data_IF_053311338979
#
_entry.id   IF_053311338979
#
_cell.length_a   1.000
_cell.length_b   1.000
_cell.length_c   1.000
_cell.angle_alpha   90.00
_cell.angle_beta   90.00
_cell.angle_gamma   90.00
#
_symmetry.space_group_name_H-M   'P 1'
#
loop_
_entity.id
_entity.type
_entity.pdbx_description
1 polymer ?
#
# COMPACT_ATOMS: atom_id res chain seq x y z
N UNK A 1 -4.09 5.47 11.16
CA UNK A 1 -3.47 4.77 10.41
C UNK A 1 -3.35 2.82 11.01
N UNK A 2 -4.17 2.06 10.62
CA UNK A 2 -4.06 0.45 11.39
C UNK A 2 -2.67 -0.25 10.73
N UNK A 3 -2.19 -0.75 10.95
CA UNK A 3 -1.40 -2.07 10.78
C UNK A 3 -1.87 -3.41 10.91
N UNK A 4 -1.66 -4.40 10.05
CA UNK A 4 -1.79 -5.41 10.28
C UNK A 4 -0.55 -6.55 10.83
N UNK A 5 -0.81 -7.46 11.73
CA UNK A 5 0.11 -8.40 12.42
C UNK A 5 0.48 -9.77 11.43
N UNK A 6 0.95 -9.47 10.35
CA UNK A 6 1.10 -10.17 9.11
C UNK A 6 2.81 -9.99 8.35
N UNK A 7 3.27 -10.99 7.75
CA UNK A 7 4.79 -10.77 7.53
C UNK A 7 5.32 -9.63 6.64
N UNK A 8 3.94 -9.61 5.78
CA UNK A 8 3.87 -8.52 4.79
C UNK A 8 3.70 -6.76 5.49
N UNK A 9 2.89 -6.91 6.36
CA UNK A 9 2.87 -5.85 7.18
C UNK A 9 2.41 -4.44 7.21
N UNK A 10 0.64 -5.05 6.46
CA UNK A 10 0.28 -4.25 5.44
C UNK A 10 -0.43 -2.62 6.79
N UNK A 11 -0.21 -1.69 5.66
CA UNK A 11 -1.02 -0.35 6.02
C UNK A 11 -1.83 -0.32 5.07
N UNK A 12 -2.83 0.08 6.14
CA UNK A 12 -4.54 0.98 5.82
C UNK A 12 -4.38 2.18 5.91
N UNK A 13 -4.84 2.48 4.18
CA UNK A 13 -4.84 3.82 4.11
C UNK A 13 -6.13 5.24 5.29
N UNK A 14 -5.63 5.80 5.81
CA UNK A 14 -6.69 7.15 6.75
C UNK A 14 -7.81 6.81 5.92
N UNK A 15 -7.58 6.99 4.84
CA UNK A 15 -8.64 7.73 3.74
C UNK A 15 -9.92 6.32 3.43
N UNK A 16 -9.33 5.02 4.00
CA UNK A 16 -10.41 4.13 3.92
C UNK A 16 -11.34 4.01 4.96
N UNK A 17 -11.88 5.17 5.49
CA UNK A 17 -12.65 4.97 6.68
C UNK A 17 -14.12 5.39 6.31
N UNK A 18 -15.33 4.73 6.63
CA UNK A 18 -16.54 4.85 6.45
C UNK A 18 -17.28 5.53 5.32
N UNK A 19 -17.72 4.31 4.84
CA UNK A 19 -19.04 4.47 3.74
C UNK A 19 -18.70 5.01 2.54
N UNK A 20 -17.17 4.71 1.89
CA UNK A 20 -16.93 4.74 0.20
C UNK A 20 -16.42 5.67 -0.21
N UNK A 21 -14.95 5.20 -0.56
CA UNK A 21 -14.64 4.34 -1.88
C UNK A 21 -13.53 4.07 -2.24
N UNK A 22 -12.12 4.57 -1.53
CA UNK A 22 -11.27 3.89 -1.60
C UNK A 22 -10.48 3.05 -0.65
N UNK A 23 -10.78 2.20 -0.84
CA UNK A 23 -10.32 1.00 0.09
C UNK A 23 -8.44 0.53 -0.19
N UNK A 24 -7.74 1.23 0.57
CA UNK A 24 -6.28 0.53 0.17
C UNK A 24 -5.31 0.22 0.93
N UNK A 25 -4.56 -0.67 1.39
CA UNK A 25 -3.89 -0.87 1.41
C UNK A 25 -2.16 -1.48 0.95
N UNK A 26 -0.81 -0.91 1.53
CA UNK A 26 0.34 -1.17 1.11
C UNK A 26 0.82 -1.37 2.04
N UNK A 27 1.96 -2.29 1.93
CA UNK A 27 3.08 -3.16 2.56
C UNK A 27 4.62 -2.11 1.75
N UNK A 28 5.07 -1.26 2.39
CA UNK A 28 6.35 -0.36 2.67
C UNK A 28 7.56 -1.65 3.07
N UNK A 29 6.99 -2.20 3.91
CA UNK A 29 8.23 -2.77 4.94
C UNK A 29 8.71 -4.35 3.99
N UNK A 30 8.05 -4.58 2.81
CA UNK A 30 8.96 -5.28 1.42
C UNK A 30 9.80 -4.28 0.33
N UNK A 31 10.00 -3.38 0.94
CA UNK A 31 11.08 -2.55 0.10
C UNK A 31 12.57 -2.93 0.54
N UNK A 32 12.78 -3.00 1.41
CA UNK A 32 13.91 -3.46 2.21
C UNK A 32 14.55 -4.31 1.73
N UNK A 33 13.36 -5.11 2.32
CA UNK A 33 13.70 -7.14 2.26
C UNK A 33 13.72 -7.58 0.36
N UNK A 34 12.53 -6.87 0.06
CA UNK A 34 12.33 -7.58 -1.46
C UNK A 34 12.59 -6.27 -2.53
N UNK A 35 12.86 -5.44 -2.05
CA UNK A 35 12.74 -4.64 -3.25
C UNK A 35 11.43 -4.17 -4.36
N UNK A 36 10.52 -4.44 -3.46
CA UNK A 36 8.93 -4.58 -3.96
C UNK A 36 8.05 -3.77 -3.08
N UNK A 37 6.91 -3.03 -3.82
CA UNK A 37 5.56 -2.09 -2.91
C UNK A 37 4.44 -2.85 -3.18
N UNK A 38 4.33 -3.81 -2.63
CA UNK A 38 2.83 -4.44 -3.16
C UNK A 38 1.37 -3.58 -2.60
N UNK A 39 0.74 -3.23 -3.42
CA UNK A 39 -0.48 -2.47 -3.32
C UNK A 39 -1.78 -3.38 -3.48
N UNK A 40 -2.80 -3.17 -2.33
CA UNK A 40 -4.49 -4.25 -2.31
C UNK A 40 -5.24 -3.12 -2.27
N UNK A 41 -6.83 -3.92 -2.66
CA UNK A 41 -7.47 -3.43 -1.89
C UNK A 41 -8.15 -3.86 -0.85
N UNK A 42 -8.48 -3.10 0.20
CA UNK A 42 -8.45 -3.72 1.75
C UNK A 42 -9.76 -4.29 1.78
N UNK A 43 -10.34 -4.43 1.21
CA UNK A 43 -12.19 -5.66 0.90
C UNK A 43 -11.39 -6.60 0.38
N UNK A 44 -10.85 -7.13 -0.65
CA UNK A 44 -10.37 -8.05 -1.28
C UNK A 44 -9.00 -8.73 -0.21
N UNK A 45 -9.41 -9.41 0.64
CA UNK A 45 -8.39 -9.90 1.62
C UNK A 45 -8.37 -11.61 1.21
N UNK A 46 -8.79 -12.02 0.55
CA UNK A 46 -9.04 -13.19 0.87
C UNK A 46 -7.47 -14.33 0.09
N UNK A 47 -7.16 -15.39 0.29
CA UNK A 47 -5.68 -15.77 0.17
C UNK A 47 -5.12 -15.57 -1.66
N UNK A 48 -5.89 -15.77 -2.64
CA UNK A 48 -5.98 -15.40 -3.90
C UNK A 48 -6.00 -14.16 -4.45
N UNK A 49 -6.49 -13.30 -3.79
CA UNK A 49 -6.64 -11.74 -3.66
C UNK A 49 -5.51 -11.09 -4.86
N UNK A 50 -5.83 -10.40 -5.68
CA UNK A 50 -5.31 -10.03 -6.45
C UNK A 50 -4.09 -8.51 -6.32
N UNK A 51 -2.91 -8.62 -6.22
CA UNK A 51 -1.66 -7.43 -5.33
C UNK A 51 -1.28 -7.35 -6.56
N UNK A 52 -1.43 -5.60 -6.94
CA UNK A 52 -0.57 -5.15 -7.65
C UNK A 52 1.22 -4.79 -6.65
N UNK A 53 2.21 -5.10 -7.53
CA UNK A 53 3.53 -5.14 -7.21
C UNK A 53 4.31 -4.12 -8.39
N UNK A 54 4.73 -3.26 -7.23
CA UNK A 54 5.60 -1.77 -7.89
C UNK A 54 7.18 -2.56 -7.41
N UNK A 55 7.81 -1.90 -8.60
CA UNK A 55 9.26 -1.95 -8.17
C UNK A 55 10.03 -1.05 -7.43
N UNK A 56 10.94 -0.91 -6.56
CA UNK A 56 11.48 0.07 -5.42
C UNK A 56 11.50 1.83 -6.73
N UNK A 57 12.01 1.92 -7.71
CA UNK A 57 12.30 2.80 -8.77
C UNK A 57 10.72 3.23 -9.55
N UNK A 58 9.96 1.80 -9.46
CA UNK A 58 8.87 2.67 -9.95
C UNK A 58 7.64 3.60 -8.43
N UNK A 59 7.95 2.50 -7.89
CA UNK A 59 7.36 3.05 -6.43
C UNK A 59 7.43 4.99 -5.84
N UNK A 60 9.32 4.96 -5.93
CA UNK A 60 9.57 6.16 -5.82
C UNK A 60 9.11 7.19 -6.81
N UNK A 61 9.38 6.99 -8.44
CA UNK A 61 8.75 7.84 -9.30
C UNK A 61 7.63 8.23 -8.87
N UNK A 62 6.32 7.34 -8.84
CA UNK A 62 5.05 7.26 -8.66
C UNK A 62 5.08 8.41 -7.46
N UNK A 63 5.90 8.17 -6.24
CA UNK A 63 5.56 9.80 -5.39
C UNK A 63 6.02 10.77 -4.93
N UNK A 64 7.13 10.71 -5.94
CA UNK A 64 7.88 11.88 -6.49
C UNK A 64 6.74 12.97 -7.70
N UNK A 65 6.16 11.86 -8.39
CA UNK A 65 5.15 12.68 -9.28
C UNK A 65 3.86 13.50 -8.18
N UNK A 66 4.01 13.35 -7.12
CA UNK A 66 3.05 14.11 -6.49
C UNK A 66 3.34 15.12 -5.80
N UNK A 67 4.19 15.64 -6.37
CA UNK A 67 4.83 17.08 -5.52
C UNK A 67 5.13 16.78 -4.05
N UNK A 68 5.36 18.20 -3.70
CA UNK A 68 5.68 18.39 -2.34
C UNK A 68 4.58 18.20 -1.43
N UNK A 69 4.84 17.61 -0.50
CA UNK A 69 4.12 17.17 0.74
C UNK A 69 3.62 18.66 1.20
N UNK A 70 2.78 19.94 1.32
CA UNK A 70 3.08 20.84 2.07
C UNK A 70 2.82 20.48 3.10
N UNK A 71 3.55 21.26 4.00
CA UNK A 71 3.61 20.90 5.64
C UNK A 71 2.71 20.97 6.33
#
# INVERSE_FOLDING_TARGET
MKRTNSPENWRKSSYSSGDGGNCLEVSDHLLAARAVVPVRDSKIVAEDAAVLTFSAPAWRAFIASLGPVAP
#
